data_IF_592276895254
#
_entry.id   IF_592276895254
#
_cell.length_a   1.000
_cell.length_b   1.000
_cell.length_c   1.000
_cell.angle_alpha   90.00
_cell.angle_beta   90.00
_cell.angle_gamma   90.00
#
_symmetry.space_group_name_H-M   'P 1'
#
loop_
_entity.id
_entity.type
_entity.pdbx_description
1 polymer ?
#
# COMPACT_ATOMS: atom_id res chain seq x y z
N UNK A 1 18.76 -21.66 4.58
CA UNK A 1 18.74 -20.19 4.31
C UNK A 1 17.24 -19.74 2.91
N UNK A 2 17.27 -19.58 1.81
CA UNK A 2 16.78 -19.19 0.71
C UNK A 2 15.41 -20.14 0.82
N UNK A 3 15.72 -21.21 1.09
CA UNK A 3 14.30 -22.47 0.94
C UNK A 3 13.82 -21.98 2.38
N UNK A 4 14.15 -21.83 4.02
CA UNK A 4 13.67 -21.06 4.70
C UNK A 4 12.72 -19.88 5.14
N UNK A 5 13.45 -18.72 4.07
CA UNK A 5 12.93 -17.50 3.62
C UNK A 5 11.43 -17.90 3.00
N UNK A 6 11.80 -18.64 1.82
CA UNK A 6 10.07 -19.21 1.39
C UNK A 6 9.36 -19.66 1.87
N UNK A 7 9.62 -20.71 3.19
CA UNK A 7 8.74 -21.46 3.43
C UNK A 7 8.18 -20.61 4.58
N UNK A 8 8.47 -19.91 5.47
CA UNK A 8 8.57 -18.92 6.49
C UNK A 8 7.37 -17.61 5.92
N UNK A 9 7.63 -17.20 4.23
CA UNK A 9 6.99 -16.45 3.91
C UNK A 9 5.63 -16.68 3.53
N UNK A 10 5.60 -18.30 2.73
CA UNK A 10 4.46 -18.88 2.76
C UNK A 10 3.30 -19.24 3.90
N UNK A 11 4.50 -19.23 5.02
CA UNK A 11 3.42 -19.86 6.61
C UNK A 11 2.86 -18.21 6.67
N UNK A 12 3.22 -17.20 6.85
CA UNK A 12 2.96 -15.86 6.50
C UNK A 12 2.04 -15.27 5.97
N UNK A 13 1.69 -15.52 4.53
CA UNK A 13 1.04 -14.61 3.67
C UNK A 13 -0.02 -15.95 2.83
N UNK A 14 0.40 -16.95 2.86
CA UNK A 14 -0.16 -17.95 2.73
C UNK A 14 -0.06 -18.45 0.82
N UNK A 15 0.43 -18.02 0.26
CA UNK A 15 1.58 -18.60 -0.78
C UNK A 15 2.43 -19.28 -1.02
N UNK A 16 2.39 -20.09 -2.19
CA UNK A 16 3.31 -21.14 -2.06
C UNK A 16 4.61 -21.03 -2.74
N UNK A 17 5.05 -19.69 -3.66
CA UNK A 17 5.96 -19.54 -4.39
C UNK A 17 5.81 -17.92 -4.71
N UNK A 18 7.41 -18.04 -4.39
CA UNK A 18 8.01 -16.25 -4.10
C UNK A 18 9.25 -15.94 -4.95
N UNK A 19 9.47 -14.79 -5.46
CA UNK A 19 10.61 -14.17 -6.52
C UNK A 19 10.43 -13.35 -5.16
N UNK A 20 11.98 -12.93 -5.17
CA UNK A 20 12.90 -11.44 -4.17
C UNK A 20 13.15 -10.76 -5.57
N UNK A 21 12.94 -9.78 -4.89
CA UNK A 21 13.29 -8.59 -5.89
C UNK A 21 13.68 -7.52 -4.79
N UNK A 22 14.51 -5.97 -5.80
CA UNK A 22 15.21 -5.38 -4.93
C UNK A 22 14.11 -4.00 -4.46
N UNK A 23 12.83 -3.82 -5.20
CA UNK A 23 12.02 -2.77 -5.02
C UNK A 23 10.60 -3.38 -4.78
N UNK A 24 9.07 -2.97 -4.26
CA UNK A 24 8.44 -2.97 -4.35
C UNK A 24 8.06 -2.40 -6.04
N UNK A 25 8.56 -1.47 -6.54
CA UNK A 25 8.71 -1.38 -8.13
C UNK A 25 8.99 -2.42 -8.93
N UNK A 26 9.96 -3.24 -9.10
CA UNK A 26 10.11 -4.15 -9.67
C UNK A 26 9.35 -5.35 -9.39
N UNK A 27 9.11 -6.05 -8.47
CA UNK A 27 8.19 -6.89 -8.02
C UNK A 27 6.45 -6.67 -8.71
N UNK A 28 5.94 -5.38 -8.63
CA UNK A 28 4.83 -4.71 -9.49
C UNK A 28 5.77 -4.79 -10.69
N UNK A 29 6.32 -4.37 -11.28
CA UNK A 29 6.99 -4.60 -12.57
C UNK A 29 6.51 -5.90 -12.99
N UNK A 30 7.03 -7.02 -12.47
CA UNK A 30 7.21 -8.47 -12.55
C UNK A 30 5.70 -9.17 -12.58
N UNK A 31 5.13 -8.39 -11.69
CA UNK A 31 3.56 -8.70 -11.44
C UNK A 31 2.47 -8.27 -12.80
N UNK A 32 3.19 -7.36 -13.39
CA UNK A 32 2.17 -6.80 -14.71
C UNK A 32 2.74 -7.43 -15.79
N UNK A 33 4.13 -7.67 -16.26
CA UNK A 33 4.45 -8.66 -17.26
C UNK A 33 3.63 -9.80 -17.26
N UNK A 34 4.18 -10.58 -16.01
CA UNK A 34 3.31 -11.91 -15.85
C UNK A 34 1.57 -11.83 -16.41
N UNK A 35 0.95 -11.06 -15.52
CA UNK A 35 -0.40 -11.06 -15.77
C UNK A 35 -0.39 -10.83 -17.38
N UNK A 36 0.05 -9.56 -17.98
CA UNK A 36 -0.17 -9.80 -19.60
C UNK A 36 0.07 -10.82 -20.53
N UNK A 37 1.28 -11.86 -19.63
CA UNK A 37 2.01 -12.74 -20.51
C UNK A 37 1.02 -14.29 -20.49
N UNK A 38 0.19 -13.94 -19.31
CA UNK A 38 -0.51 -15.17 -19.17
C UNK A 38 -1.98 -14.85 -19.53
N UNK A 39 -2.36 -13.45 -19.85
CA UNK A 39 -3.79 -13.36 -20.14
C UNK A 39 -3.69 -12.89 -21.49
N UNK A 40 -2.86 -12.71 -22.26
CA UNK A 40 -2.61 -12.14 -23.53
C UNK A 40 -3.44 -10.40 -23.73
N UNK A 41 -3.77 -9.87 -22.39
CA UNK A 41 -4.21 -8.74 -22.18
C UNK A 41 -3.38 -7.79 -21.93
N UNK A 42 -3.36 -6.40 -22.71
CA UNK A 42 -2.59 -5.33 -22.84
C UNK A 42 -3.25 -4.12 -21.21
N UNK A 43 -4.23 -4.29 -20.80
CA UNK A 43 -4.99 -3.34 -19.96
C UNK A 43 -4.24 -3.77 -18.77
N UNK A 44 -4.51 -2.73 -17.28
CA UNK A 44 -4.41 -3.20 -15.67
C UNK A 44 -5.90 -2.09 -15.59
N UNK A 45 -6.13 -2.49 -14.66
CA UNK A 45 -7.23 -1.94 -13.43
C UNK A 45 -6.94 -1.65 -12.59
N UNK A 46 -6.44 0.19 -11.46
CA UNK A 46 -6.13 0.71 -10.73
C UNK A 46 -7.16 1.12 -10.13
N UNK A 47 -6.58 1.66 -9.10
CA UNK A 47 -7.37 3.05 -7.98
C UNK A 47 -6.83 3.91 -7.78
N UNK A 48 -7.62 5.45 -8.05
CA UNK A 48 -7.52 6.38 -7.89
C UNK A 48 -6.99 6.96 -6.77
N UNK A 49 -5.64 7.45 -6.37
CA UNK A 49 -5.13 7.53 -5.02
C UNK A 49 -3.69 6.57 -4.94
N UNK A 50 -4.11 5.31 -5.56
CA UNK A 50 -3.11 4.39 -4.81
C UNK A 50 -1.71 4.73 -5.43
N UNK A 51 -0.69 3.97 -4.61
CA UNK A 51 0.89 4.09 -4.98
C UNK A 51 1.63 2.86 -5.37
N UNK A 52 2.06 2.53 -6.23
CA UNK A 52 2.72 1.25 -6.50
C UNK A 52 4.03 1.33 -7.52
N UNK A 53 4.62 2.42 -6.52
CA UNK A 53 6.51 2.87 -6.88
C UNK A 53 5.58 3.47 -8.40
N UNK A 54 7.41 3.66 -8.89
CA UNK A 54 7.93 4.16 -10.06
C UNK A 54 7.24 3.41 -11.52
N UNK A 55 6.20 2.95 -11.42
CA UNK A 55 5.92 2.29 -12.21
C UNK A 55 5.09 3.04 -13.02
N UNK A 56 5.21 3.37 -14.68
CA UNK A 56 4.79 4.25 -15.67
C UNK A 56 3.75 4.14 -15.92
N UNK A 57 2.83 2.60 -16.06
CA UNK A 57 1.09 2.40 -16.42
C UNK A 57 0.97 2.89 -14.94
N UNK A 58 1.22 3.26 -13.76
CA UNK A 58 0.99 3.64 -12.39
C UNK A 58 0.85 4.68 -12.00
N UNK A 59 1.60 5.64 -12.77
CA UNK A 59 1.72 7.10 -12.79
C UNK A 59 0.48 7.88 -13.27
N UNK A 60 -0.92 7.36 -12.32
CA UNK A 60 -1.84 8.02 -13.61
C UNK A 60 -2.91 8.98 -12.47
N UNK A 61 -3.92 9.48 -12.59
CA UNK A 61 -4.90 10.03 -12.17
C UNK A 61 -6.06 10.06 -12.91
N UNK A 62 -6.99 10.58 -12.17
CA UNK A 62 -8.56 10.56 -12.48
C UNK A 62 -8.80 12.35 -13.05
N UNK A 63 -8.77 12.74 -14.24
CA UNK A 63 -9.00 13.69 -14.19
C UNK A 63 -10.43 13.88 -14.65
N UNK A 64 -11.57 14.61 -14.56
CA UNK A 64 -12.56 14.43 -14.83
C UNK A 64 -13.14 13.69 -15.70
N UNK A 65 -13.34 12.26 -14.67
CA UNK A 65 -13.42 10.86 -14.94
C UNK A 65 -12.91 10.02 -15.86
N UNK A 66 -11.70 10.63 -16.48
CA UNK A 66 -11.16 10.49 -17.55
C UNK A 66 -9.60 9.65 -16.69
N UNK A 67 -8.87 8.76 -17.10
CA UNK A 67 -7.37 8.53 -16.53
C UNK A 67 -6.73 9.19 -17.92
N UNK A 68 -5.66 9.97 -16.99
CA UNK A 68 -4.58 10.94 -17.18
C UNK A 68 -3.18 10.55 -16.79
N UNK A 69 -2.37 10.83 -17.25
CA UNK A 69 -1.20 10.69 -16.97
C UNK A 69 -0.86 11.95 -15.36
N UNK A 70 -0.23 11.04 -14.57
CA UNK A 70 -0.13 12.05 -13.26
C UNK A 70 0.29 13.79 -13.94
N UNK A 71 -0.54 14.74 -12.83
CA UNK A 71 0.69 16.03 -13.10
C UNK A 71 1.81 15.96 -12.62
N UNK A 72 3.06 16.81 -13.75
CA UNK A 72 4.14 16.86 -12.67
C UNK A 72 5.32 15.73 -12.75
N UNK A 73 4.75 14.58 -14.02
CA UNK A 73 5.20 13.78 -14.30
C UNK A 73 6.75 14.00 -15.19
N UNK A 74 7.59 13.68 -14.90
CA UNK A 74 9.20 14.41 -15.80
C UNK A 74 9.44 12.98 -17.05
N UNK A 75 9.06 13.02 -18.24
CA UNK A 75 10.35 12.25 -19.43
C UNK A 75 9.35 11.29 -19.46
N UNK A 76 7.77 11.35 -19.59
CA UNK A 76 7.18 9.96 -19.94
C UNK A 76 7.53 9.58 -21.03
N UNK A 77 8.25 8.45 -21.52
CA UNK A 77 8.58 7.47 -23.09
C UNK A 77 7.06 7.40 -23.86
N UNK A 78 6.14 7.45 -23.23
CA UNK A 78 5.00 6.70 -24.15
C UNK A 78 3.62 7.58 -22.96
N UNK A 79 2.50 7.49 -23.81
CA UNK A 79 0.99 7.82 -22.85
C UNK A 79 1.15 6.73 -21.69
N UNK A 80 0.88 7.47 -20.94
CA UNK A 80 0.93 6.44 -19.17
C UNK A 80 -0.40 5.73 -18.99
N UNK A 81 -1.31 6.56 -19.49
CA UNK A 81 -2.83 6.07 -19.77
C UNK A 81 -3.38 5.31 -20.69
N UNK A 82 -2.07 4.80 -21.47
CA UNK A 82 -3.03 3.93 -23.16
C UNK A 82 -3.13 2.81 -22.41
N UNK A 83 -2.37 2.27 -21.42
CA UNK A 83 -2.83 1.19 -20.66
C UNK A 83 -2.92 0.61 -19.67
N UNK A 84 -4.09 1.68 -18.70
CA UNK A 84 -4.63 1.57 -17.51
C UNK A 84 -5.76 2.56 -17.35
N UNK A 85 -6.66 1.83 -16.81
CA UNK A 85 -7.69 2.31 -16.55
C UNK A 85 -7.89 2.23 -14.90
N UNK A 86 -8.26 3.96 -14.42
CA UNK A 86 -8.56 4.05 -13.24
C UNK A 86 -10.05 4.05 -12.50
N UNK A 87 -10.45 3.47 -11.49
CA UNK A 87 -11.72 3.69 -10.80
C UNK A 87 -11.93 4.26 -9.35
N UNK A 88 -12.68 4.31 -8.91
CA UNK A 88 -12.76 5.19 -7.34
C UNK A 88 -12.77 3.81 -6.63
N UNK A 89 -11.58 4.11 -5.32
CA UNK A 89 -11.87 3.03 -4.47
C UNK A 89 -13.14 3.05 -3.79
N UNK A 90 -13.79 1.91 -3.30
CA UNK A 90 -14.90 1.80 -2.74
C UNK A 90 -16.37 1.84 -3.60
N UNK A 91 -15.85 1.97 -5.24
CA UNK A 91 -17.08 2.18 -6.40
C UNK A 91 -17.29 1.07 -6.47
N UNK A 92 -18.34 -0.05 -6.28
CA UNK A 92 -18.89 -1.39 -6.53
C UNK A 92 -19.80 -1.39 -8.05
N UNK A 93 -19.87 -0.51 -8.27
CA UNK A 93 -20.72 0.17 -9.82
C UNK A 93 -20.01 -0.09 -10.50
N UNK A 94 -18.73 1.27 -10.59
CA UNK A 94 -17.58 0.77 -11.66
C UNK A 94 -17.21 -0.27 -11.58
N UNK A 95 -16.17 -0.67 -10.38
CA UNK A 95 -16.03 -1.97 -10.39
C UNK A 95 -16.55 -3.00 -11.16
N UNK A 96 -17.67 -2.98 -11.48
CA UNK A 96 -18.65 -4.14 -12.23
C UNK A 96 -18.78 -3.47 -13.78
N UNK A 97 -18.82 -2.76 -13.69
CA UNK A 97 -19.09 -2.02 -15.11
C UNK A 97 -17.37 -2.27 -15.92
N UNK A 98 -16.67 -2.40 -14.94
CA UNK A 98 -15.17 -2.26 -15.61
C UNK A 98 -14.83 -3.96 -15.92
N UNK A 99 -15.29 -4.81 -15.20
CA UNK A 99 -14.72 -6.64 -14.79
C UNK A 99 -15.87 -7.04 -16.12
N UNK A 100 -17.12 -6.32 -16.27
CA UNK A 100 -17.35 -6.69 -17.46
C UNK A 100 -17.55 -6.66 -18.92
N UNK A 101 -16.10 -5.73 -18.96
CA UNK A 101 -15.29 -5.87 -20.44
C UNK A 101 -14.18 -6.79 -20.64
N UNK A 102 -14.02 -7.86 -19.56
CA UNK A 102 -13.13 -8.36 -19.81
C UNK A 102 -11.65 -8.10 -20.34
N UNK A 103 -11.58 -7.20 -20.19
CA UNK A 103 -10.20 -6.54 -21.16
C UNK A 103 -8.96 -6.07 -20.46
N UNK A 104 -8.96 -6.21 -18.96
CA UNK A 104 -7.99 -6.40 -17.85
C UNK A 104 -7.22 -7.62 -17.75
N UNK A 105 -5.71 -7.27 -18.05
CA UNK A 105 -4.96 -8.34 -17.37
C UNK A 105 -4.63 -9.03 -16.04
N UNK A 106 -4.67 -7.37 -15.57
CA UNK A 106 -5.13 -7.49 -13.75
C UNK A 106 -5.64 -6.22 -13.36
N UNK A 107 -5.74 -6.22 -11.95
CA UNK A 107 -5.91 -4.77 -11.35
C UNK A 107 -5.36 -5.01 -10.36
N UNK A 108 -4.63 -4.18 -10.10
CA UNK A 108 -3.68 -3.40 -8.57
C UNK A 108 -4.35 -3.18 -7.91
N UNK A 109 -4.11 -3.16 -6.24
CA UNK A 109 -4.80 -2.68 -5.42
C UNK A 109 -4.16 -2.47 -4.26
N UNK A 110 -3.98 -1.67 -3.25
CA UNK A 110 -3.52 -1.33 -1.86
C UNK A 110 -4.69 -1.97 -1.07
N UNK A 111 -4.60 -3.17 -0.52
CA UNK A 111 -6.04 -3.31 -0.03
C UNK A 111 -6.56 -2.48 1.46
N UNK A 112 -5.79 -1.43 1.74
CA UNK A 112 -6.47 -0.01 2.41
C UNK A 112 -5.71 1.09 1.66
N UNK A 113 -6.23 1.83 0.46
CA UNK A 113 -5.26 2.89 0.21
C UNK A 113 -4.74 3.94 1.70
N UNK A 114 -3.53 4.33 1.22
CA UNK A 114 -2.55 4.64 2.37
C UNK A 114 -1.31 5.51 2.19
N UNK A 115 -1.26 6.00 0.89
CA UNK A 115 0.12 6.92 0.30
C UNK A 115 -0.79 8.35 -0.14
N UNK A 116 -2.27 8.43 -0.08
CA UNK A 116 -3.15 9.65 -0.74
C UNK A 116 -3.86 9.49 0.19
N UNK A 117 -4.21 9.58 1.79
CA UNK A 117 -5.01 9.87 3.10
C UNK A 117 -4.60 8.35 3.04
N UNK A 118 -5.36 7.88 3.83
CA UNK A 118 -6.22 6.45 4.63
C UNK A 118 -7.78 6.21 4.10
N UNK A 119 -7.57 5.72 2.94
CA UNK A 119 -9.19 5.05 2.86
C UNK A 119 -9.64 3.62 2.80
N UNK A 120 -10.00 3.41 3.94
CA UNK A 120 -10.65 2.11 4.25
C UNK A 120 -11.42 1.58 3.14
N UNK A 121 -11.24 -0.45 3.09
CA UNK A 121 -12.52 -0.50 2.03
C UNK A 121 -13.68 -0.59 2.68
N UNK A 122 -14.70 -0.21 2.30
CA UNK A 122 -15.85 -0.51 2.75
C UNK A 122 -16.72 -2.07 2.66
N UNK A 123 -17.41 -2.10 4.01
CA UNK A 123 -17.69 -4.01 3.95
C UNK A 123 -18.12 -4.27 2.26
N UNK A 124 -17.85 -5.21 2.48
CA UNK A 124 -18.14 -6.56 0.84
C UNK A 124 -17.05 -5.56 -0.46
N UNK A 125 -16.53 -4.49 -0.22
CA UNK A 125 -15.67 -4.04 -1.23
C UNK A 125 -14.33 -5.12 -1.75
N UNK A 126 -13.35 -5.51 -0.88
CA UNK A 126 -12.54 -6.42 -1.03
C UNK A 126 -12.95 -7.69 -1.73
N UNK A 127 -14.24 -8.24 -1.16
CA UNK A 127 -15.20 -9.77 -1.64
C UNK A 127 -15.43 -9.68 -3.52
N UNK A 128 -15.90 -8.60 -2.94
CA UNK A 128 -16.49 -8.28 -4.63
C UNK A 128 -15.47 -7.81 -6.23
N UNK A 129 -14.37 -7.40 -5.43
CA UNK A 129 -13.09 -7.11 -6.34
C UNK A 129 -12.52 -8.24 -6.28
N UNK A 130 -12.18 -9.36 -5.42
CA UNK A 130 -12.10 -10.78 -5.51
C UNK A 130 -12.85 -11.64 -6.96
N UNK A 131 -13.83 -11.37 -6.48
CA UNK A 131 -15.05 -12.63 -7.37
C UNK A 131 -15.52 -12.25 -8.46
N UNK A 132 -15.40 -10.84 -8.62
CA UNK A 132 -15.45 -9.68 -10.65
C UNK A 132 -14.12 -10.08 -10.95
N UNK A 133 -13.02 -9.91 -10.04
CA UNK A 133 -11.38 -10.17 -10.90
C UNK A 133 -11.36 -11.58 -11.32
N UNK A 134 -11.70 -12.73 -10.45
CA UNK A 134 -11.73 -14.02 -10.99
C UNK A 134 -13.15 -14.00 -12.12
N UNK A 135 -13.89 -13.70 -11.63
CA UNK A 135 -15.18 -13.84 -12.68
C UNK A 135 -14.66 -13.53 -14.13
N UNK A 136 -14.07 -12.79 -14.32
CA UNK A 136 -13.73 -12.08 -15.46
C UNK A 136 -12.33 -12.61 -16.02
N UNK A 137 -11.49 -13.66 -15.42
CA UNK A 137 -10.36 -13.85 -15.43
C UNK A 137 -9.37 -12.98 -15.63
N UNK A 138 -9.51 -11.97 -14.94
CA UNK A 138 -8.31 -10.80 -14.74
C UNK A 138 -7.71 -11.38 -13.28
N UNK A 139 -6.47 -11.39 -13.27
CA UNK A 139 -5.39 -11.79 -12.11
C UNK A 139 -5.48 -10.75 -10.91
N UNK A 140 -5.91 -10.74 -9.87
CA UNK A 140 -5.67 -10.23 -8.51
C UNK A 140 -4.28 -10.16 -8.06
N UNK A 141 -3.72 -8.15 -7.99
CA UNK A 141 -2.66 -8.39 -7.61
C UNK A 141 -2.61 -7.75 -7.00
N UNK A 142 -2.46 -7.71 -5.02
CA UNK A 142 -2.53 -7.10 -4.04
C UNK A 142 -0.85 -6.80 -3.28
N UNK A 143 -0.98 -5.03 -3.53
CA UNK A 143 0.23 -4.73 -3.13
C UNK A 143 0.23 -4.17 -1.64
N UNK A 144 0.83 -4.85 -0.96
CA UNK A 144 0.44 -4.65 0.67
C UNK A 144 1.82 -4.01 1.68
N UNK A 145 2.31 -3.87 0.75
CA UNK A 145 3.87 -2.77 0.79
C UNK A 145 3.88 -1.22 1.89
N UNK A 146 2.74 -0.81 2.42
CA UNK A 146 1.93 -0.30 3.08
C UNK A 146 1.33 -0.68 4.09
N UNK A 147 0.45 -1.67 4.17
CA UNK A 147 -0.34 -2.04 4.60
C UNK A 147 0.00 -3.87 5.79
N UNK A 148 1.34 -4.17 5.27
CA UNK A 148 2.25 -4.87 6.04
C UNK A 148 2.03 -4.62 7.55
N UNK A 149 1.90 -3.54 8.07
CA UNK A 149 1.93 -2.93 9.26
C UNK A 149 0.65 -2.95 10.37
N UNK A 150 -0.44 -3.76 9.14
CA UNK A 150 -1.42 -3.59 9.67
C UNK A 150 -1.95 -5.11 10.37
N UNK A 151 -1.38 -6.09 10.29
CA UNK A 151 -1.24 -7.35 11.58
C UNK A 151 -0.19 -8.26 10.88
N UNK A 152 0.14 -9.57 11.31
CA UNK A 152 0.76 -10.47 11.18
C UNK A 152 -0.14 -11.06 9.85
N UNK A 153 0.64 -11.22 8.97
CA UNK A 153 0.64 -11.94 7.46
C UNK A 153 -0.03 -10.37 6.37
N UNK A 154 -0.11 -9.09 7.10
CA UNK A 154 -0.65 -7.86 6.39
C UNK A 154 -2.10 -7.77 6.61
N UNK A 155 -2.69 -6.70 6.17
CA UNK A 155 -4.80 -6.31 5.79
C UNK A 155 -5.01 -7.59 5.20
N UNK A 156 -4.27 -8.08 3.61
CA UNK A 156 -4.99 -9.03 2.92
C UNK A 156 -5.21 -10.34 4.26
N UNK A 157 -4.72 -10.89 5.07
CA UNK A 157 -4.58 -12.10 5.73
C UNK A 157 -5.96 -11.20 6.64
N UNK A 158 -5.83 -10.66 6.96
CA UNK A 158 -6.79 -9.97 8.20
C UNK A 158 -8.53 -10.15 7.61
N UNK A 159 -8.21 -9.71 6.34
CA UNK A 159 -9.47 -9.13 5.30
C UNK A 159 -9.93 -10.88 4.79
N UNK A 160 -9.07 -12.02 4.96
CA UNK A 160 -9.23 -13.42 4.15
C UNK A 160 -9.59 -12.92 2.59
N UNK A 161 -8.54 -11.61 2.53
CA UNK A 161 -8.47 -11.73 0.40
C UNK A 161 -7.36 -13.17 0.27
N UNK A 162 -7.71 -13.46 -0.65
CA UNK A 162 -6.88 -14.28 -1.94
C UNK A 162 -6.61 -14.11 -3.41
N UNK A 163 -5.36 -13.34 -3.01
CA UNK A 163 -5.24 -12.91 -4.12
C UNK A 163 -4.43 -13.28 -5.12
N UNK A 164 -3.94 -13.44 -6.20
CA UNK A 164 -3.35 -14.27 -7.70
C UNK A 164 -1.79 -14.00 -7.42
N UNK A 165 -1.46 -12.81 -7.16
CA UNK A 165 -0.70 -11.93 -7.18
C UNK A 165 -0.18 -11.11 -5.91
N UNK A 166 1.11 -11.11 -5.37
CA UNK A 166 1.11 -10.28 -3.87
C UNK A 166 2.59 -9.67 -3.94
N UNK A 167 2.34 -8.41 -3.48
CA UNK A 167 3.70 -7.81 -3.68
C UNK A 167 4.30 -6.87 -2.01
N UNK A 168 5.13 -7.40 -1.55
CA UNK A 168 4.97 -6.37 -0.17
C UNK A 168 7.32 -6.15 -0.94
N UNK A 169 7.23 -4.62 0.00
CA UNK A 169 8.60 -4.38 -0.03
C UNK A 169 8.65 -3.30 1.71
N UNK A 170 9.91 -2.69 1.39
CA UNK A 170 9.67 -2.05 2.73
C UNK A 170 9.85 -2.46 3.73
N UNK A 171 9.34 -2.08 4.82
CA UNK A 171 9.98 -3.12 6.12
C UNK A 171 9.84 -4.25 6.08
N UNK A 172 9.51 -5.33 4.87
CA UNK A 172 9.65 -6.79 4.73
C UNK A 172 11.18 -7.40 5.18
N UNK A 173 12.23 -6.46 4.69
CA UNK A 173 13.60 -6.72 5.14
C UNK A 173 14.48 -5.94 6.13
N UNK A 174 13.42 -4.99 6.79
CA UNK A 174 13.90 -4.24 8.16
C UNK A 174 14.75 -2.98 7.22
N UNK A 175 13.72 -2.16 6.40
CA UNK A 175 14.56 -1.26 5.22
C UNK A 175 15.56 -1.30 4.43
N UNK A 176 16.21 -2.57 4.41
CA UNK A 176 16.87 -2.96 3.45
C UNK A 176 16.26 -2.98 2.55
N UNK A 177 16.97 -2.71 1.37
CA UNK A 177 16.27 -2.51 -0.57
C UNK A 177 16.31 -4.65 -0.76
N UNK A 178 15.07 -4.74 -0.74
CA UNK A 178 14.47 -6.03 -0.86
C UNK A 178 12.65 -5.60 -0.99
N UNK A 179 11.94 -6.53 -1.78
CA UNK A 179 10.78 -6.93 -1.98
C UNK A 179 10.45 -8.07 -2.56
N UNK A 180 9.26 -8.76 -2.29
CA UNK A 180 8.98 -10.11 -2.39
C UNK A 180 7.90 -9.92 -3.26
N UNK A 181 7.47 -11.33 -4.40
CA UNK A 181 6.53 -10.91 -5.03
C UNK A 181 6.21 -12.79 -4.98
N UNK A 182 4.56 -12.89 -4.33
CA UNK A 182 4.30 -14.13 -4.36
C UNK A 182 3.27 -14.14 -5.14
N UNK A 183 2.81 -15.75 -5.19
CA UNK A 183 2.00 -16.35 -6.49
C UNK A 183 1.41 -17.42 -5.94
N UNK A 184 0.12 -17.92 -6.85
CA UNK A 184 -0.65 -19.50 -6.10
C UNK A 184 -0.08 -20.02 -7.43
N UNK A 185 -0.33 -21.40 -7.04
CA UNK A 185 -0.17 -22.36 -7.90
C UNK A 185 -0.60 -22.47 -9.24
N UNK A 186 -1.62 -21.89 -9.24
CA UNK A 186 -2.52 -21.80 -10.68
C UNK A 186 -1.61 -20.69 -11.20
N UNK A 187 -1.11 -19.77 -10.97
CA UNK A 187 -0.09 -18.38 -11.84
C UNK A 187 1.36 -19.30 -12.08
N UNK A 188 1.71 -20.33 -11.24
CA UNK A 188 2.95 -20.59 -11.57
C UNK A 188 2.47 -21.57 -12.71
N UNK A 189 1.99 -22.22 -12.87
CA UNK A 189 1.55 -23.26 -13.94
C UNK A 189 1.39 -22.31 -15.09
N UNK A 190 0.70 -21.64 -14.92
CA UNK A 190 0.15 -20.86 -16.27
C UNK A 190 1.79 -19.58 -16.29
N UNK A 191 2.56 -19.55 -15.65
CA UNK A 191 4.19 -19.06 -16.16
C UNK A 191 4.83 -19.60 -16.62
N UNK A 192 5.19 -21.01 -16.29
CA UNK A 192 5.68 -22.15 -17.16
C UNK A 192 5.27 -22.49 -18.23
N UNK A 193 3.96 -23.05 -18.64
CA UNK A 193 3.18 -23.06 -20.12
C UNK A 193 4.00 -21.64 -20.81
N UNK A 194 3.76 -20.37 -20.14
CA UNK A 194 4.26 -19.18 -21.22
C UNK A 194 5.46 -19.52 -21.46
N UNK A 195 6.43 -19.79 -20.44
CA UNK A 195 8.18 -20.11 -20.71
C UNK A 195 8.16 -21.12 -21.82
N UNK A 196 7.42 -22.26 -21.77
CA UNK A 196 7.70 -23.30 -22.61
C UNK A 196 7.55 -22.63 -24.10
N UNK A 197 6.72 -22.00 -24.71
CA UNK A 197 5.94 -21.26 -25.55
C UNK A 197 6.64 -20.04 -26.20
N UNK A 198 7.95 -19.76 -25.31
CA UNK A 198 9.00 -18.63 -26.22
C UNK A 198 9.93 -18.92 -26.31
N UNK A 199 10.80 -18.49 -27.35
CA UNK A 199 12.35 -18.31 -27.38
C UNK A 199 13.34 -18.21 -26.42
N UNK A 200 13.97 -19.21 -26.53
CA UNK A 200 15.57 -19.06 -25.14
C UNK A 200 16.11 -17.70 -25.57
N UNK A 201 16.35 -16.90 -24.26
CA UNK A 201 16.57 -15.44 -24.24
C UNK A 201 16.54 -14.84 -23.16
N UNK A 202 16.66 -13.41 -22.71
CA UNK A 202 16.79 -12.73 -21.67
C UNK A 202 14.94 -12.70 -21.33
N UNK A 203 14.17 -13.06 -20.27
CA UNK A 203 12.96 -12.67 -20.21
C UNK A 203 13.06 -11.21 -20.01
N UNK A 204 13.92 -10.30 -19.39
CA UNK A 204 13.35 -9.19 -19.02
C UNK A 204 12.63 -9.02 -17.37
N UNK A 205 12.68 -10.54 -16.50
CA UNK A 205 12.26 -10.22 -15.38
C UNK A 205 13.84 -10.53 -14.28
N UNK A 206 13.76 -10.09 -13.53
CA UNK A 206 14.63 -9.53 -12.82
C UNK A 206 15.68 -8.46 -12.90
N UNK A 207 16.71 -8.54 -11.81
CA UNK A 207 18.00 -7.89 -11.69
C UNK A 207 18.73 -8.30 -11.29
N UNK A 208 20.24 -7.92 -11.53
CA UNK A 208 21.69 -8.83 -10.90
C UNK A 208 21.41 -8.96 -9.51
N UNK A 209 21.44 -8.09 -9.27
CA UNK A 209 21.53 -8.12 -7.98
C UNK A 209 19.90 -8.59 -6.99
N UNK A 210 18.89 -8.97 -7.71
CA UNK A 210 18.05 -9.48 -6.49
C UNK A 210 18.22 -10.97 -6.17
N UNK A 211 17.75 -11.12 -4.71
CA UNK A 211 18.07 -12.13 -4.22
C UNK A 211 19.48 -12.09 -3.52
N UNK A 212 20.32 -11.18 -3.24
CA UNK A 212 21.79 -11.04 -3.41
C UNK A 212 21.90 -11.40 -1.58
N UNK A 213 22.90 -12.70 -1.15
CA UNK A 213 23.17 -12.68 -0.22
C UNK A 213 22.56 -12.00 1.26
N UNK A 214 23.04 -10.66 1.46
CA UNK A 214 22.74 -9.29 2.18
C UNK A 214 20.85 -9.26 2.64
N UNK A 215 20.67 -9.22 1.12
CA UNK A 215 18.90 -9.16 1.20
C UNK A 215 18.26 -10.35 1.76
N UNK A 216 18.76 -11.53 1.35
CA UNK A 216 18.02 -12.56 2.02
C UNK A 216 18.89 -12.50 3.54
N UNK A 217 19.75 -12.33 4.18
CA UNK A 217 19.66 -12.51 5.26
C UNK A 217 19.29 -11.54 6.19
N UNK A 218 19.32 -10.32 5.79
CA UNK A 218 18.08 -8.86 6.53
C UNK A 218 16.52 -9.36 6.32
N UNK A 219 15.85 -9.87 5.22
CA UNK A 219 14.66 -10.96 5.18
C UNK A 219 14.59 -12.07 6.09
N UNK A 220 15.40 -12.79 6.21
CA UNK A 220 15.52 -13.95 7.28
C UNK A 220 15.24 -13.73 8.74
N UNK A 221 15.86 -12.56 8.62
CA UNK A 221 16.52 -12.01 10.11
C UNK A 221 14.85 -10.83 10.24
N UNK A 222 14.20 -10.17 9.52
CA UNK A 222 13.23 -9.39 9.21
C UNK A 222 12.17 -10.44 9.89
N UNK A 223 12.08 -11.66 9.09
CA UNK A 223 10.86 -12.30 9.37
C UNK A 223 10.91 -13.00 10.51
N UNK A 224 11.61 -14.09 11.32
CA UNK A 224 12.15 -14.43 12.30
C UNK A 224 11.73 -13.82 13.57
N UNK A 225 12.76 -12.41 13.73
CA UNK A 225 12.37 -11.30 14.89
C UNK A 225 11.82 -10.77 15.29
N UNK A 226 11.38 -10.00 14.19
CA UNK A 226 10.85 -8.45 13.94
C UNK A 226 8.85 -8.78 13.45
N UNK A 227 9.01 -9.83 12.38
CA UNK A 227 7.51 -9.98 12.27
C UNK A 227 6.62 -10.95 13.13
N UNK A 228 6.56 -10.52 14.02
CA UNK A 228 5.88 -12.00 15.16
C UNK A 228 4.82 -11.22 15.85
N UNK A 229 3.74 -12.91 16.18
CA UNK A 229 2.92 -11.57 16.70
C UNK A 229 2.58 -10.86 18.07
N UNK A 230 3.93 -11.37 18.48
CA UNK A 230 3.99 -10.36 19.95
C UNK A 230 4.51 -8.19 19.55
N UNK A 231 5.02 -8.79 18.59
CA UNK A 231 5.37 -7.20 17.80
C UNK A 231 4.18 -6.64 17.36
N UNK A 232 3.18 -7.39 16.83
CA UNK A 232 1.72 -7.19 16.17
C UNK A 232 0.99 -6.64 17.06
N UNK A 233 0.66 -7.14 18.13
CA UNK A 233 -0.18 -7.09 19.72
C UNK A 233 0.45 -6.19 20.17
N UNK A 234 1.86 -5.91 20.55
CA UNK A 234 1.92 -4.33 21.13
C UNK A 234 1.73 -3.54 20.09
N UNK A 235 2.31 -3.40 18.62
CA UNK A 235 2.21 -2.59 17.97
C UNK A 235 0.74 -1.91 17.90
N UNK A 236 -0.48 -2.31 17.93
CA UNK A 236 -1.78 -2.58 17.60
C UNK A 236 -2.24 -1.88 18.88
N UNK A 237 -1.77 -2.28 20.10
CA UNK A 237 -2.28 -1.41 21.29
C UNK A 237 -1.40 -0.43 21.49
N UNK A 238 -0.70 0.30 21.18
CA UNK A 238 0.18 1.76 21.07
C UNK A 238 -0.28 2.18 20.29
N UNK A 239 -0.59 1.70 19.10
CA UNK A 239 -1.65 2.37 18.10
C UNK A 239 -3.22 2.67 18.39
N UNK A 240 -3.64 2.11 19.40
CA UNK A 240 -4.87 2.15 19.51
C UNK A 240 -4.68 3.62 20.53
N UNK A 241 -4.11 3.54 21.60
CA UNK A 241 -3.74 4.39 22.75
C UNK A 241 -3.07 5.49 21.89
N UNK A 242 -2.44 5.61 20.90
CA UNK A 242 -2.28 6.67 19.87
C UNK A 242 -3.41 7.49 19.05
N UNK A 243 -4.42 6.91 18.93
CA UNK A 243 -5.88 7.06 18.37
C UNK A 243 -6.86 7.81 19.62
N UNK A 244 -7.08 7.04 20.42
CA UNK A 244 -7.60 7.63 21.56
C UNK A 244 -7.17 9.24 21.98
N UNK A 245 -5.87 9.26 21.90
CA UNK A 245 -5.29 10.56 22.75
C UNK A 245 -5.49 11.37 21.78
N UNK A 246 -5.10 11.53 20.26
CA UNK A 246 -5.57 11.90 19.29
C UNK A 246 -6.54 12.41 18.81
N UNK A 247 -7.66 11.68 19.32
CA UNK A 247 -9.22 12.19 18.80
C UNK A 247 -9.59 13.05 20.34
N UNK A 248 -8.72 12.68 21.63
CA UNK A 248 -9.43 13.47 22.79
C UNK A 248 -8.63 14.90 22.44
N UNK A 249 -7.47 14.98 21.73
CA UNK A 249 -6.37 16.31 21.27
C UNK A 249 -7.63 17.34 20.86
N UNK A 250 -8.54 16.59 19.59
CA UNK A 250 -8.74 17.18 18.68
C UNK A 250 -10.44 17.85 19.27
N UNK A 251 -10.76 17.14 20.09
CA UNK A 251 -11.92 17.34 21.14
C UNK A 251 -11.68 18.63 21.66
N UNK A 252 -10.62 18.80 22.48
CA UNK A 252 -10.37 19.64 23.64
C UNK A 252 -9.80 20.81 22.37
N UNK A 253 -9.30 21.43 21.16
CA UNK A 253 -9.18 21.94 20.25
C UNK A 253 -10.50 22.55 19.53
N UNK A 254 -11.76 21.64 19.39
CA UNK A 254 -12.78 21.86 19.16
C UNK A 254 -12.49 21.80 17.43
N UNK A 255 -11.78 20.83 17.08
CA UNK A 255 -11.54 20.53 15.42
C UNK A 255 -12.22 19.44 15.13
N UNK A 256 -12.72 19.73 14.53
CA UNK A 256 -13.87 18.29 13.95
C UNK A 256 -12.95 17.49 12.47
N UNK A 257 -11.51 17.12 13.29
CA UNK A 257 -10.61 16.24 12.98
C UNK A 257 -10.74 14.98 12.71
N UNK A 258 -10.90 14.04 11.89
CA UNK A 258 -11.08 12.52 12.27
C UNK A 258 -9.82 11.80 12.32
N UNK A 259 -9.23 10.55 12.97
CA UNK A 259 -8.17 9.50 13.06
C UNK A 259 -9.01 8.13 12.12
N UNK A 260 -7.85 7.94 10.97
CA UNK A 260 -8.36 6.47 10.74
C UNK A 260 -7.55 5.72 10.89
N UNK A 261 -7.38 4.84 11.13
CA UNK A 261 -6.40 3.79 11.74
C UNK A 261 -6.73 2.04 10.97
N UNK A 262 -5.76 1.82 10.47
CA UNK A 262 -5.36 0.40 10.08
C UNK A 262 -3.98 -0.57 10.53
N UNK A 263 -4.55 -1.16 11.68
CA UNK A 263 -3.64 -1.89 12.30
C UNK A 263 -2.68 -1.02 13.23
N UNK A 264 -1.20 -0.85 12.79
CA UNK A 264 -0.20 0.36 13.60
C UNK A 264 0.08 1.28 12.93
N UNK A 265 -0.75 1.20 12.20
CA UNK A 265 -1.09 2.50 11.05
C UNK A 265 -1.85 3.85 11.01
N UNK A 266 -1.53 4.84 11.54
CA UNK A 266 -2.84 5.99 11.82
C UNK A 266 -2.45 6.98 10.77
N UNK A 267 -3.60 7.48 10.22
CA UNK A 267 -3.46 9.07 9.96
C UNK A 267 -4.58 9.93 10.54
N UNK A 268 -4.19 11.41 10.75
CA UNK A 268 -5.46 12.04 11.13
C UNK A 268 -5.94 12.68 9.92
N UNK A 269 -6.97 13.40 9.66
CA UNK A 269 -7.80 14.45 8.40
C UNK A 269 -8.04 15.51 8.69
N UNK A 270 -8.38 16.65 8.45
CA UNK A 270 -8.50 17.89 8.37
C UNK A 270 -10.45 18.27 8.25
N UNK A 271 -10.90 16.75 7.92
CA UNK A 271 -12.42 16.93 7.75
C UNK A 271 -12.95 16.05 9.18
N UNK A 272 -14.57 16.27 9.06
CA UNK A 272 -14.85 15.46 10.18
C UNK A 272 -15.40 14.15 9.85
N UNK A 273 -15.16 14.01 8.58
CA UNK A 273 -15.53 11.84 8.15
C UNK A 273 -14.20 11.69 7.35
N UNK A 274 -13.25 10.90 7.66
CA UNK A 274 -12.87 10.24 6.82
C UNK A 274 -13.15 9.75 5.32
N UNK A 275 -12.45 9.90 4.77
CA UNK A 275 -12.74 9.99 2.31
C UNK A 275 -12.61 8.64 2.72
N UNK A 276 -14.14 8.36 1.57
CA UNK A 276 -14.35 7.03 0.89
C UNK A 276 -13.25 6.61 -0.18
N UNK A 277 -12.91 7.42 -0.99
CA UNK A 277 -12.15 7.56 -2.05
C UNK A 277 -11.02 8.34 -2.51
N UNK A 278 -9.72 7.83 -3.23
CA UNK A 278 -8.69 8.88 -3.69
C UNK A 278 -9.37 10.43 -4.15
N UNK A 279 -10.41 10.63 -4.61
CA UNK A 279 -11.10 12.31 -5.17
C UNK A 279 -11.42 12.94 -3.86
N UNK A 280 -12.12 12.11 -3.07
CA UNK A 280 -12.20 12.36 -1.55
C UNK A 280 -11.32 12.81 -0.54
N UNK A 281 -10.11 11.97 -0.83
CA UNK A 281 -9.03 12.60 0.32
C UNK A 281 -8.16 13.02 -0.79
N UNK A 282 -7.85 13.20 -1.96
CA UNK A 282 -7.32 14.99 -2.66
C UNK A 282 -8.27 16.37 -1.65
N UNK A 283 -9.59 16.39 -1.92
CA UNK A 283 -10.53 17.32 -1.41
C UNK A 283 -10.38 17.62 -0.40
N UNK A 284 -10.04 16.90 0.50
CA UNK A 284 -9.49 17.00 1.84
C UNK A 284 -8.20 17.11 2.63
N UNK A 285 -7.50 17.09 1.79
CA UNK A 285 -5.67 17.72 2.09
C UNK A 285 -5.60 19.07 2.56
N UNK A 286 -5.11 19.45 3.00
CA UNK A 286 -4.27 21.00 3.58
C UNK A 286 -2.97 21.09 3.43
N UNK A 287 -2.31 21.35 2.12
CA UNK A 287 -0.90 20.90 2.28
C UNK A 287 0.17 22.55 2.69
N UNK A 288 -0.55 23.06 3.44
CA UNK A 288 0.03 24.58 3.98
C UNK A 288 0.15 24.13 5.67
N UNK A 289 -1.23 23.53 6.15
CA UNK A 289 -0.98 23.01 7.39
C UNK A 289 -0.40 21.75 7.73
N UNK A 290 -0.37 20.85 6.79
CA UNK A 290 -0.04 19.81 6.60
C UNK A 290 1.34 20.02 7.25
N UNK A 291 2.12 20.91 6.00
CA UNK A 291 3.88 21.77 5.85
C UNK A 291 4.10 22.42 7.71
N UNK A 292 2.76 23.42 8.11
CA UNK A 292 3.10 24.07 8.97
C UNK A 292 3.16 23.10 11.00
N UNK A 293 2.19 21.77 10.41
CA UNK A 293 2.35 20.76 11.89
C UNK A 293 3.38 19.90 11.35
N UNK A 294 3.80 19.78 10.50
CA UNK A 294 5.18 18.93 10.27
C UNK A 294 6.48 19.74 10.25
N UNK A 295 6.54 20.86 10.48
CA UNK A 295 7.69 21.90 10.80
C UNK A 295 7.48 21.75 12.35
N UNK A 296 6.78 22.08 12.82
CA UNK A 296 6.52 22.59 14.40
C UNK A 296 7.26 21.18 15.20
N UNK A 297 6.42 20.54 14.92
CA UNK A 297 7.04 19.09 15.21
C UNK A 297 8.44 18.59 15.28
N UNK A 298 8.81 18.61 14.06
CA UNK A 298 10.37 18.62 13.05
C UNK A 298 11.20 19.01 14.47
N UNK A 299 10.80 20.80 14.64
CA UNK A 299 11.74 21.24 15.23
C UNK A 299 11.51 21.29 17.06
N UNK A 300 10.56 20.11 17.39
CA UNK A 300 10.48 19.65 18.18
C UNK A 300 10.72 18.64 18.50
N UNK A 301 11.87 17.43 17.78
CA UNK A 301 12.00 16.11 17.25
C UNK A 301 11.28 14.92 17.54
N UNK A 302 10.27 15.47 16.73
CA UNK A 302 9.26 14.70 16.05
C UNK A 302 8.95 14.39 14.67
N UNK A 303 9.31 13.99 14.33
CA UNK A 303 9.38 13.22 12.91
C UNK A 303 7.87 12.64 12.40
N UNK A 304 7.13 13.79 11.77
CA UNK A 304 5.97 13.18 10.80
C UNK A 304 5.96 13.27 9.27
N UNK A 305 5.37 12.62 8.36
CA UNK A 305 5.53 12.04 7.21
C UNK A 305 5.21 14.26 6.68
N UNK A 306 5.83 14.43 5.82
CA UNK A 306 5.64 15.80 5.19
C UNK A 306 4.76 16.29 4.24
N UNK A 307 3.82 15.09 3.73
CA UNK A 307 2.98 15.26 2.86
C UNK A 307 1.46 14.88 3.24
N UNK A 308 1.48 14.06 4.30
CA UNK A 308 0.13 13.87 5.03
C UNK A 308 0.61 13.45 6.17
N UNK A 309 -0.42 13.46 7.34
CA UNK A 309 -0.59 12.83 8.92
C UNK A 309 -0.14 11.35 9.11
N UNK A 310 0.37 10.78 8.45
CA UNK A 310 0.86 9.67 8.53
C UNK A 310 1.62 9.22 9.68
N UNK A 311 1.37 8.18 10.52
CA UNK A 311 2.07 7.71 11.45
C UNK A 311 1.68 6.37 11.35
N UNK A 312 3.39 5.44 11.82
CA UNK A 312 3.46 4.45 11.88
C UNK A 312 4.23 3.69 13.10
N UNK A 313 3.29 3.13 14.35
CA UNK A 313 4.02 2.61 14.90
C UNK A 313 5.03 1.40 15.12
N UNK A 314 5.99 1.49 15.25
CA UNK A 314 6.95 0.28 15.03
C UNK A 314 6.89 -0.45 16.06
N UNK A 315 8.06 -1.43 15.83
CA UNK A 315 8.26 -2.59 17.25
C UNK A 315 9.16 -1.58 17.85
N UNK A 316 10.15 -0.57 18.03
CA UNK A 316 10.85 -0.12 18.31
C UNK A 316 9.89 0.94 19.27
N UNK A 317 8.79 1.01 19.00
CA UNK A 317 7.94 2.70 19.39
C UNK A 317 8.11 2.36 20.96
N UNK A 318 7.74 3.39 21.71
CA UNK A 318 7.57 3.16 23.39
C UNK A 318 6.43 4.56 23.30
N UNK A 319 5.79 3.88 24.47
CA UNK A 319 5.14 4.73 25.03
C UNK A 319 5.27 6.76 25.26
N UNK A 320 6.21 6.58 26.05
CA UNK A 320 7.12 7.89 25.92
C UNK A 320 7.04 8.93 24.44
N UNK A 321 7.10 7.74 23.61
CA UNK A 321 7.03 8.48 22.13
C UNK A 321 5.78 8.84 21.73
N UNK A 322 4.75 8.25 22.15
CA UNK A 322 2.99 8.81 21.47
C UNK A 322 3.36 10.13 23.14
N UNK A 323 3.89 10.18 23.78
CA UNK A 323 3.59 11.21 25.06
C UNK A 323 4.21 12.45 24.31
N UNK A 324 5.20 12.16 23.57
CA UNK A 324 6.30 13.13 22.90
C UNK A 324 5.62 14.04 21.54
N UNK A 325 4.96 13.04 21.17
CA UNK A 325 4.48 12.86 19.95
C UNK A 325 2.83 14.12 20.30
N UNK A 326 2.10 13.52 20.82
CA UNK A 326 0.57 13.91 21.46
C UNK A 326 0.67 15.84 22.02
N UNK A 327 1.71 15.77 22.89
CA UNK A 327 2.18 17.09 23.93
C UNK A 327 2.56 17.76 22.56
N UNK A 328 3.50 17.61 21.57
CA UNK A 328 4.28 18.41 20.59
C UNK A 328 2.76 19.05 20.05
N UNK A 329 2.33 18.08 19.50
CA UNK A 329 0.91 18.41 18.33
C UNK A 329 -0.40 19.25 19.56
N UNK A 330 -0.30 18.92 20.89
CA UNK A 330 -1.13 19.92 21.96
C UNK A 330 -0.70 21.67 21.56
N UNK A 331 0.80 21.65 21.77
CA UNK A 331 1.54 22.62 22.20
C UNK A 331 0.87 23.29 20.41
N UNK A 332 1.40 22.81 18.90
CA UNK A 332 1.28 23.63 18.01
C UNK A 332 -0.14 23.77 17.84
N UNK A 333 -0.90 23.43 18.13
CA UNK A 333 -2.40 23.42 17.76
C UNK A 333 -2.96 24.75 19.00
N UNK A 334 -2.21 24.71 19.91
CA UNK A 334 -3.01 25.83 20.58
C UNK A 334 -2.07 26.75 20.10
N UNK A 335 -1.24 27.05 19.09
CA UNK A 335 -0.86 28.24 18.83
C UNK A 335 -1.29 28.58 17.43
N UNK A 336 -2.07 27.56 16.44
CA UNK A 336 -2.61 27.63 15.33
C UNK A 336 -4.18 27.99 15.82
N UNK A 337 -4.70 28.05 16.98
CA UNK A 337 -5.73 28.62 16.99
C UNK A 337 -5.85 29.60 17.81
N UNK A 338 -5.17 29.87 18.54
CA UNK A 338 -4.87 31.19 19.16
C UNK A 338 -4.21 31.98 18.19
N UNK A 339 -4.08 32.39 17.12
CA UNK A 339 -3.79 33.06 16.25
C UNK A 339 -4.47 33.38 15.19
N UNK A 340 -5.73 32.28 15.18
CA UNK A 340 -7.26 32.44 14.42
C UNK A 340 -8.45 34.15 14.92
N UNK A 341 -8.20 34.89 14.03
CA UNK A 341 -9.18 35.93 14.59
C UNK A 341 -10.65 35.75 15.24
#
# INVERSE_FOLDING_TARGET
RVVAVGERLSELFGLPFWQITQTATDANRAALRWARAITGRAQILAFEGCYHGTLDETLVRLQAGQTRARPGLIGSPFDNAAHTTLIEFNDLAALEREFATGRYACVIAEPAMTNFGMVVPQPGFLAALRARSQAAGTLLLIDETHTLSAGLGGYTRLQQLEPDLFVCGKAIAGGYPCAVLGFTAAVESRMQQVLAQRPAGHSGMGTTLAANALAIACLDAALESVITADNYARMADLAAALASALQQLFARHRLAWHVSRVGARLEFGFAAQPPRNGSESAQQMQPLLERAIHLYLLNRGVLLTPFHNMMLVSPATQPADIDRLTRGLDACLSHLVGEMP
#
